data_IF_394285830840
#
_entry.id   IF_394285830840
#
_cell.length_a   1.000
_cell.length_b   1.000
_cell.length_c   1.000
_cell.angle_alpha   90.00
_cell.angle_beta   90.00
_cell.angle_gamma   90.00
#
_symmetry.space_group_name_H-M   'P 1'
#
loop_
_entity.id
_entity.type
_entity.pdbx_description
1 polymer ?
#
# COMPACT_ATOMS: atom_id res chain seq x y z
N UNK A 1 8.97 11.79 3.13
CA UNK A 1 8.83 10.91 2.78
C UNK A 1 7.27 10.42 3.87
N UNK A 2 6.46 9.46 2.87
CA UNK A 2 4.74 9.12 3.13
C UNK A 2 4.88 7.88 3.49
N UNK A 3 4.12 7.58 4.38
CA UNK A 3 3.94 6.19 4.85
C UNK A 3 2.29 5.60 4.82
N UNK A 4 1.66 5.10 3.70
CA UNK A 4 0.54 4.57 3.38
C UNK A 4 -0.05 3.22 4.26
N UNK A 5 -0.82 2.85 5.46
CA UNK A 5 -0.99 1.47 5.80
C UNK A 5 -2.71 1.43 4.50
N UNK A 6 -2.18 0.09 4.33
CA UNK A 6 -3.20 -0.32 3.54
C UNK A 6 -3.72 -1.85 3.78
N UNK A 7 -5.21 -2.15 3.95
CA UNK A 7 -5.78 -3.47 4.29
C UNK A 7 -6.48 -3.88 3.47
N UNK A 8 -6.77 -5.02 3.33
CA UNK A 8 -8.33 -5.77 2.77
C UNK A 8 -8.40 -7.21 3.39
N UNK A 9 -9.10 -7.98 2.90
CA UNK A 9 -9.60 -9.06 3.14
C UNK A 9 -9.24 -10.72 2.29
N UNK A 10 -8.26 -9.77 0.98
CA UNK A 10 -8.17 -10.83 0.39
C UNK A 10 -6.68 -10.04 -0.71
N UNK A 11 -6.12 -10.99 -1.17
CA UNK A 11 -4.93 -10.37 -1.52
C UNK A 11 -5.26 -9.70 -2.93
N UNK A 12 -6.32 -10.08 -4.20
CA UNK A 12 -6.68 -9.35 -5.13
C UNK A 12 -7.65 -8.21 -4.60
N UNK A 13 -8.13 -7.81 -3.76
CA UNK A 13 -8.40 -6.62 -3.34
C UNK A 13 -7.34 -5.65 -3.03
N UNK A 14 -6.04 -6.00 -1.96
CA UNK A 14 -5.48 -5.25 -1.33
C UNK A 14 -4.90 -4.69 -2.84
N UNK A 15 -4.34 -5.44 -4.16
CA UNK A 15 -3.76 -4.95 -5.13
C UNK A 15 -4.37 -4.07 -5.89
N UNK A 16 -5.67 -4.06 -5.95
CA UNK A 16 -6.40 -3.37 -6.60
C UNK A 16 -6.34 -1.90 -5.86
N UNK A 17 -6.17 -1.75 -4.10
CA UNK A 17 -6.75 -0.79 -3.76
C UNK A 17 -5.17 -0.03 -3.81
N UNK A 18 -4.10 -0.62 -3.65
CA UNK A 18 -2.78 -0.46 -3.96
C UNK A 18 -2.54 0.62 -5.17
N UNK A 19 -2.93 -0.37 -6.27
CA UNK A 19 -3.55 0.18 -7.53
C UNK A 19 -3.88 1.62 -7.66
N UNK A 20 -5.27 1.61 -7.29
CA UNK A 20 -5.70 2.93 -7.24
C UNK A 20 -5.27 3.85 -6.75
N UNK A 21 -5.05 4.03 -5.45
CA UNK A 21 -4.09 4.79 -4.77
C UNK A 21 -2.61 5.65 -5.04
N UNK A 22 -2.12 4.64 -5.76
CA UNK A 22 -0.55 5.00 -6.62
C UNK A 22 -0.87 5.83 -7.73
N UNK A 23 -1.70 5.08 -8.55
CA UNK A 23 -2.22 5.61 -9.86
C UNK A 23 -3.18 6.95 -9.71
N UNK A 24 -4.44 6.94 -8.85
CA UNK A 24 -5.13 8.16 -8.48
C UNK A 24 -4.53 9.37 -7.18
N UNK A 25 -4.10 9.27 -6.54
CA UNK A 25 -3.64 9.81 -5.40
C UNK A 25 -2.65 10.35 -5.50
N UNK A 26 -1.40 9.43 -6.06
CA UNK A 26 0.32 9.64 -5.52
C UNK A 26 0.59 9.14 -6.78
N UNK A 27 0.15 9.76 -8.08
CA UNK A 27 0.44 9.44 -9.46
C UNK A 27 2.57 10.32 -9.26
N UNK A 28 2.42 11.34 -8.63
CA UNK A 28 3.82 12.38 -9.11
C UNK A 28 4.36 11.74 -7.93
N UNK A 29 4.03 10.80 -7.38
CA UNK A 29 5.38 10.14 -6.02
C UNK A 29 6.11 8.94 -6.79
N UNK A 30 7.04 8.86 -6.36
CA UNK A 30 7.94 7.47 -6.07
C UNK A 30 7.76 6.66 -4.72
N UNK A 31 7.69 5.48 -5.78
CA UNK A 31 7.07 4.44 -4.49
C UNK A 31 8.31 3.64 -4.01
N UNK A 32 9.10 3.24 -3.21
CA UNK A 32 10.57 2.86 -2.74
C UNK A 32 10.15 1.66 -1.88
N UNK A 33 8.99 1.20 -1.29
CA UNK A 33 8.70 0.39 -0.53
C UNK A 33 7.62 -0.09 -0.65
N UNK A 34 7.80 -1.67 -1.01
CA UNK A 34 5.91 -2.13 -0.41
C UNK A 34 6.74 -3.38 0.86
N UNK A 35 5.87 -2.86 1.61
CA UNK A 35 5.84 -4.17 3.05
C UNK A 35 4.36 -4.80 3.52
N UNK A 36 4.42 -5.86 2.95
CA UNK A 36 3.07 -7.14 2.77
C UNK A 36 3.14 -7.93 4.44
N UNK A 37 1.79 -7.76 4.76
CA UNK A 37 1.87 -8.29 6.09
C UNK A 37 0.86 -9.60 5.60
N UNK A 38 1.27 -11.20 5.92
CA UNK A 38 -0.25 -12.09 5.87
C UNK A 38 -1.24 -12.18 6.57
N UNK A 39 -2.11 -12.56 6.65
CA UNK A 39 -3.17 -12.92 7.97
C UNK A 39 -2.51 -13.73 8.82
N UNK A 40 -2.50 -13.56 10.01
CA UNK A 40 -2.15 -14.22 11.21
C UNK A 40 -3.54 -14.71 12.29
N UNK A 41 -3.15 -15.17 13.15
CA UNK A 41 -4.59 -15.84 13.80
C UNK A 41 -4.93 -14.52 14.78
N UNK A 42 -4.37 -13.34 14.76
CA UNK A 42 -4.96 -12.34 15.42
C UNK A 42 -5.22 -11.55 14.69
N UNK A 43 -4.69 -11.76 13.35
CA UNK A 43 -5.34 -10.39 12.08
C UNK A 43 -6.14 -11.32 11.40
N UNK A 44 -7.21 -10.91 10.54
CA UNK A 44 -7.13 -11.59 9.67
C UNK A 44 -7.18 -11.11 8.38
N UNK A 45 -6.87 -9.73 7.98
CA UNK A 45 -6.59 -9.06 7.25
C UNK A 45 -5.05 -8.96 6.31
N UNK A 46 -4.97 -8.91 5.14
CA UNK A 46 -3.67 -8.91 4.54
C UNK A 46 -3.67 -7.18 4.42
N UNK A 47 -2.59 -6.48 5.13
CA UNK A 47 -1.85 -5.81 4.75
C UNK A 47 -1.01 -5.18 3.76
N UNK A 48 -0.62 -3.94 3.15
CA UNK A 48 0.29 -4.00 2.85
C UNK A 48 0.91 -1.91 3.55
N UNK A 49 2.33 -2.35 3.84
CA UNK A 49 2.76 -0.75 3.82
C UNK A 49 3.51 0.47 2.76
N UNK A 50 2.84 0.78 2.36
CA UNK A 50 3.50 1.97 1.44
C UNK A 50 4.85 2.81 1.76
N UNK A 51 5.78 2.96 1.43
CA UNK A 51 6.87 3.97 1.92
C UNK A 51 6.89 5.07 0.13
N UNK A 52 6.29 5.82 0.02
CA UNK A 52 6.68 6.90 -0.99
C UNK A 52 7.50 8.03 -0.74
N UNK A 53 8.35 9.01 -1.63
CA UNK A 53 8.66 10.29 -1.65
C UNK A 53 7.99 10.92 -2.90
N UNK A 54 7.85 12.10 -3.08
CA UNK A 54 6.91 13.11 -3.58
C UNK A 54 8.36 13.55 -4.88
N UNK A 55 8.08 13.13 -5.80
CA UNK A 55 9.19 13.50 -6.96
C UNK A 55 9.77 14.61 -7.56
N UNK A 56 9.06 15.68 -6.70
CA UNK A 56 9.87 17.00 -6.66
C UNK A 56 10.31 17.96 -5.47
N UNK A 57 10.33 16.72 -4.80
CA UNK A 57 10.78 17.12 -3.55
C UNK A 57 12.62 16.67 -3.29
#
# INVERSE_FOLDING_TARGET
>A
MYCLPIKAKTLDELNEKIYHIVEEYYSGYTVHELNFTTPTEDCEWYSCLILLTKDDE
#
